data_IF_574875714815
#
_entry.id   IF_574875714815
#
_cell.length_a   1.000
_cell.length_b   1.000
_cell.length_c   1.000
_cell.angle_alpha   90.00
_cell.angle_beta   90.00
_cell.angle_gamma   90.00
#
_symmetry.space_group_name_H-M   'P 1'
#
loop_
_entity.id
_entity.type
_entity.pdbx_description
1 polymer ?
#
# COMPACT_ATOMS: atom_id res chain seq x y z
N UNK A 1 14.22 -18.14 13.85
CA UNK A 1 14.56 -19.54 13.35
C UNK A 1 14.65 -19.65 11.83
N UNK A 2 14.72 -19.90 10.80
CA UNK A 2 14.40 -19.50 9.33
C UNK A 2 13.09 -20.00 9.34
N UNK A 3 12.82 -19.17 8.02
CA UNK A 3 10.83 -19.23 8.02
C UNK A 3 10.11 -20.58 8.22
N UNK A 4 9.14 -19.46 8.85
CA UNK A 4 8.01 -20.45 8.90
C UNK A 4 7.30 -21.15 7.84
N UNK A 5 6.96 -22.35 7.87
CA UNK A 5 6.79 -22.87 6.62
C UNK A 5 5.02 -22.32 6.69
N UNK A 6 4.65 -21.94 5.59
CA UNK A 6 2.89 -21.78 5.82
C UNK A 6 2.32 -22.79 5.70
N UNK A 7 1.22 -22.58 7.30
CA UNK A 7 0.54 -23.53 7.60
C UNK A 7 0.00 -24.63 6.11
N UNK A 8 0.22 -25.95 5.83
CA UNK A 8 -0.34 -26.43 4.91
C UNK A 8 -2.16 -25.94 4.28
N UNK A 9 -2.92 -25.77 5.26
CA UNK A 9 -4.02 -24.79 4.97
C UNK A 9 -4.00 -23.40 4.23
N UNK A 10 -2.83 -22.46 3.70
CA UNK A 10 -2.36 -21.56 3.44
C UNK A 10 -1.97 -21.82 2.01
N UNK A 11 -1.16 -23.22 1.51
CA UNK A 11 -0.37 -23.74 0.23
C UNK A 11 -1.04 -23.44 -0.83
N UNK A 12 -2.25 -23.44 -0.95
CA UNK A 12 -3.29 -22.69 -2.11
C UNK A 12 -3.39 -21.49 -2.18
N UNK A 13 -3.10 -20.52 -0.83
CA UNK A 13 -2.94 -19.41 -1.08
C UNK A 13 -1.57 -18.84 -1.43
N UNK A 14 -0.56 -19.47 -0.92
CA UNK A 14 1.10 -19.11 -1.51
C UNK A 14 0.81 -19.57 -2.70
N UNK A 15 0.09 -20.18 -3.26
CA UNK A 15 0.47 -20.99 -5.29
C UNK A 15 -0.20 -19.90 -5.68
N UNK A 16 -1.35 -19.50 -5.22
CA UNK A 16 -2.27 -18.67 -6.31
C UNK A 16 -1.79 -16.77 -5.67
N UNK A 17 -1.25 -16.77 -5.20
CA UNK A 17 -0.74 -15.23 -5.20
C UNK A 17 0.79 -15.36 -5.20
N UNK A 18 1.57 -16.51 -5.20
CA UNK A 18 3.38 -16.32 -6.27
C UNK A 18 3.14 -16.74 -7.69
N UNK A 19 1.57 -17.23 -8.32
CA UNK A 19 1.03 -17.26 -9.81
C UNK A 19 -0.39 -17.12 -9.81
N UNK A 20 -0.26 -15.61 -9.83
CA UNK A 20 -1.74 -15.04 -10.24
C UNK A 20 -1.85 -15.10 -11.76
N UNK A 21 -3.41 -15.26 -11.85
CA UNK A 21 -3.55 -15.54 -13.39
C UNK A 21 -3.61 -14.22 -13.46
N UNK A 22 -3.77 -14.34 -15.17
CA UNK A 22 -4.34 -12.87 -15.83
C UNK A 22 -4.88 -12.07 -14.76
N UNK A 23 -5.01 -10.70 -15.44
CA UNK A 23 -5.94 -9.68 -14.22
C UNK A 23 -6.92 -9.61 -15.26
N UNK A 24 -8.21 -8.78 -14.86
CA UNK A 24 -9.77 -9.23 -15.77
C UNK A 24 -9.89 -7.28 -15.96
N UNK A 25 -8.66 -6.77 -14.77
CA UNK A 25 -9.04 -4.41 -15.17
C UNK A 25 -7.83 -4.99 -15.15
N UNK A 26 -7.43 -3.27 -16.02
CA UNK A 26 -6.27 -2.81 -16.39
C UNK A 26 -6.29 -1.02 -16.20
N UNK A 27 -5.10 -0.52 -16.47
CA UNK A 27 -5.32 0.75 -16.60
C UNK A 27 -6.40 1.61 -17.66
N UNK A 28 -6.51 0.39 -18.59
CA UNK A 28 -7.27 1.10 -19.49
C UNK A 28 -8.90 1.30 -19.18
N UNK A 29 -9.15 0.43 -18.28
CA UNK A 29 -10.72 0.03 -17.17
C UNK A 29 -10.63 1.31 -15.96
N UNK A 30 -9.77 1.87 -16.10
CA UNK A 30 -10.11 3.06 -15.10
C UNK A 30 -10.81 4.02 -15.47
N UNK A 31 -11.56 4.32 -15.05
CA UNK A 31 -12.75 5.86 -15.55
C UNK A 31 -12.15 7.38 -14.93
N UNK A 32 -12.53 7.87 -15.70
CA UNK A 32 -12.53 8.96 -15.54
C UNK A 32 -12.47 9.64 -13.85
N UNK A 33 -11.74 10.44 -13.63
CA UNK A 33 -11.20 10.31 -12.60
C UNK A 33 -11.50 12.18 -11.84
N UNK A 34 -11.96 12.77 -12.37
CA UNK A 34 -11.87 14.10 -12.78
C UNK A 34 -12.94 14.60 -11.63
N UNK A 35 -12.69 15.77 -10.41
CA UNK A 35 -12.48 16.04 -9.70
C UNK A 35 -12.69 15.27 -8.11
N UNK A 36 -11.81 13.99 -8.17
CA UNK A 36 -11.15 13.50 -7.29
C UNK A 36 -10.22 13.33 -6.92
N UNK A 37 -10.24 14.09 -5.34
CA UNK A 37 -9.06 14.31 -4.45
C UNK A 37 -8.31 12.77 -3.90
N UNK A 38 -7.20 12.34 -4.46
CA UNK A 38 -6.57 11.15 -3.98
C UNK A 38 -5.13 11.53 -3.59
N UNK A 39 -4.52 10.78 -1.96
CA UNK A 39 -3.41 11.08 -1.75
C UNK A 39 -2.65 9.60 -2.02
N UNK A 40 -1.67 9.23 -2.25
CA UNK A 40 -0.62 8.20 -2.27
C UNK A 40 0.26 7.96 -1.94
N UNK A 41 0.41 7.24 -0.62
CA UNK A 41 2.13 7.39 0.16
C UNK A 41 3.00 6.64 -0.10
N UNK A 42 4.50 7.39 -0.23
CA UNK A 42 5.40 6.85 -0.60
C UNK A 42 6.05 6.87 -2.31
N UNK A 43 5.87 8.41 -3.01
CA UNK A 43 5.91 8.69 -4.26
C UNK A 43 7.17 8.59 -4.20
N UNK A 44 8.33 8.53 -3.29
CA UNK A 44 9.67 8.79 -3.86
C UNK A 44 10.61 7.84 -3.47
N UNK A 45 9.93 6.47 -3.73
CA UNK A 45 10.63 5.11 -3.87
C UNK A 45 9.65 3.88 -4.14
N UNK A 46 10.29 2.74 -5.03
CA UNK A 46 9.39 1.97 -5.26
C UNK A 46 8.46 1.98 -6.31
N UNK A 47 7.58 1.39 -5.92
CA UNK A 47 6.18 1.28 -6.90
C UNK A 47 5.42 2.81 -7.19
N UNK A 48 5.64 3.68 -5.98
CA UNK A 48 5.22 4.74 -6.25
C UNK A 48 6.42 5.55 -7.45
N UNK A 49 7.62 5.08 -7.64
CA UNK A 49 8.54 6.08 -8.63
C UNK A 49 8.49 4.85 -9.72
N UNK A 50 8.26 4.08 -10.35
CA UNK A 50 8.69 3.05 -11.16
C UNK A 50 8.47 4.76 -12.87
N UNK A 51 10.28 4.60 -13.00
CA UNK A 51 10.77 5.80 -13.78
C UNK A 51 10.97 5.51 -14.93
N UNK A 52 10.17 6.15 -16.22
CA UNK A 52 10.48 6.59 -17.22
C UNK A 52 10.79 5.65 -18.21
N UNK A 53 10.58 4.31 -18.29
CA UNK A 53 10.04 3.45 -19.51
C UNK A 53 8.68 3.36 -19.73
N UNK A 54 8.86 3.20 -20.96
CA UNK A 54 7.12 3.32 -21.38
C UNK A 54 6.30 1.99 -21.45
N UNK A 55 6.78 0.96 -21.02
CA UNK A 55 6.39 0.46 -20.44
C UNK A 55 6.26 -0.27 -19.25
N UNK A 56 6.28 0.86 -18.29
CA UNK A 56 6.09 1.15 -17.23
C UNK A 56 4.93 1.95 -16.34
N UNK A 57 3.68 2.11 -16.28
CA UNK A 57 2.79 2.88 -15.91
C UNK A 57 2.20 2.94 -14.84
N UNK A 58 3.14 3.66 -13.83
CA UNK A 58 3.35 3.80 -12.22
C UNK A 58 1.44 4.28 -11.88
N UNK A 59 1.73 4.25 -10.96
CA UNK A 59 0.18 4.09 -10.47
C UNK A 59 -0.44 5.71 -10.25
N UNK A 60 0.64 5.99 -9.83
CA UNK A 60 0.52 7.72 -10.21
C UNK A 60 0.26 8.05 -11.45
N UNK A 61 0.88 7.62 -12.54
CA UNK A 61 0.49 7.72 -13.76
C UNK A 61 -0.65 7.67 -14.30
N UNK A 62 -1.24 6.62 -13.85
CA UNK A 62 -2.78 6.01 -14.15
C UNK A 62 -3.61 7.20 -13.81
N UNK A 63 -3.54 7.59 -12.09
CA UNK A 63 -4.22 8.42 -11.72
C UNK A 63 -4.33 9.96 -12.16
N UNK A 64 -3.45 10.01 -12.56
CA UNK A 64 -3.26 11.52 -13.43
C UNK A 64 -3.63 12.02 -14.92
N UNK A 65 -3.11 10.18 -15.53
CA UNK A 65 -3.62 10.83 -16.85
C UNK A 65 -5.51 10.28 -16.89
N UNK A 66 -5.93 9.69 -15.70
CA UNK A 66 -7.39 9.89 -15.28
C UNK A 66 -8.22 11.17 -15.12
N UNK A 67 -7.46 12.44 -15.13
CA UNK A 67 -7.59 13.84 -14.16
C UNK A 67 -7.78 13.74 -13.16
N UNK A 68 -7.84 12.92 -12.12
CA UNK A 68 -7.66 12.63 -10.68
C UNK A 68 -6.49 13.83 -10.24
N UNK A 69 -7.20 14.83 -8.85
CA UNK A 69 -6.16 15.39 -8.16
C UNK A 69 -5.44 14.82 -7.25
N UNK A 70 -4.23 14.16 -7.83
CA UNK A 70 -3.27 13.39 -7.30
C UNK A 70 -2.06 14.17 -6.14
N UNK A 71 -2.38 14.13 -4.75
CA UNK A 71 -1.04 14.00 -3.87
C UNK A 71 -0.61 13.43 -3.63
N UNK A 72 0.96 13.50 -4.13
CA UNK A 72 2.47 12.32 -3.84
C UNK A 72 3.24 12.72 -2.59
N UNK A 73 2.67 11.61 -1.39
CA UNK A 73 3.46 12.07 -0.52
C UNK A 73 4.66 10.86 -0.05
N UNK A 74 5.78 11.99 0.57
CA UNK A 74 7.28 11.51 0.75
C UNK A 74 7.85 12.39 1.51
N UNK A 75 8.69 11.65 2.45
CA UNK A 75 9.50 11.99 3.04
C UNK A 75 10.53 13.04 3.02
N UNK A 76 11.02 13.41 1.61
CA UNK A 76 12.48 13.45 1.46
C UNK A 76 11.99 14.79 -0.37
N UNK A 77 12.02 15.98 0.20
CA UNK A 77 11.30 16.91 -0.86
C UNK A 77 12.09 16.95 -2.04
N UNK A 78 13.33 17.12 -2.23
CA UNK A 78 14.42 17.36 -3.53
C UNK A 78 14.19 15.91 -4.38
N UNK A 79 13.62 14.59 -3.57
CA UNK A 79 13.27 13.46 -4.14
C UNK A 79 11.78 13.28 -4.49
N UNK A 80 10.79 14.18 -4.05
CA UNK A 80 9.52 14.34 -4.29
C UNK A 80 9.53 15.36 -5.33
N UNK A 81 9.98 16.72 -5.89
CA UNK A 81 10.00 17.13 -6.57
C UNK A 81 9.96 16.69 -7.91
N UNK A 82 11.95 15.91 -8.14
CA UNK A 82 11.93 15.32 -9.27
C UNK A 82 10.58 14.40 -9.85
N UNK A 83 10.03 13.52 -8.80
CA UNK A 83 9.22 12.26 -9.38
C UNK A 83 8.24 13.28 -9.81
N UNK A 84 7.78 13.99 -9.21
CA UNK A 84 7.07 15.42 -9.86
C UNK A 84 7.18 15.77 -11.14
N UNK A 85 7.97 15.96 -11.10
CA UNK A 85 8.70 16.73 -12.63
C UNK A 85 8.98 15.50 -13.59
N UNK A 86 9.56 14.51 -13.44
CA UNK A 86 9.41 12.83 -13.93
C UNK A 86 8.47 12.69 -14.53
N UNK A 87 6.75 12.55 -13.86
CA UNK A 87 5.61 12.06 -13.97
C UNK A 87 5.14 13.30 -15.13
N UNK A 88 5.48 14.54 -14.73
CA UNK A 88 4.85 15.76 -15.69
C UNK A 88 4.96 15.68 -17.29
N UNK A 89 6.90 15.73 -17.36
CA UNK A 89 7.17 15.13 -18.80
C UNK A 89 6.26 14.21 -18.92
N UNK A 90 6.06 12.77 -18.42
CA UNK A 90 5.80 11.70 -19.35
C UNK A 90 4.43 11.52 -19.37
N UNK A 91 3.50 12.76 -18.87
CA UNK A 91 2.33 13.01 -18.91
C UNK A 91 1.58 13.85 -19.41
N UNK A 92 1.98 14.87 -19.41
CA UNK A 92 1.69 16.54 -19.19
C UNK A 92 0.81 17.25 -18.26
N UNK A 93 0.91 15.72 -16.93
CA UNK A 93 0.19 16.34 -15.97
C UNK A 93 0.92 16.22 -14.26
N UNK A 94 0.44 17.35 -13.99
CA UNK A 94 1.67 17.43 -12.61
C UNK A 94 0.87 17.07 -11.27
N UNK A 95 1.21 16.40 -10.44
CA UNK A 95 0.68 15.69 -9.17
C UNK A 95 1.08 16.88 -7.89
N UNK A 96 0.50 16.77 -7.18
CA UNK A 96 0.74 18.26 -5.69
C UNK A 96 1.70 16.98 -4.55
N UNK A 97 2.80 17.85 -4.20
CA UNK A 97 3.65 17.56 -3.29
C UNK A 97 3.14 17.32 -1.85
N UNK A 98 3.27 16.75 -1.10
CA UNK A 98 2.91 16.27 0.60
C UNK A 98 4.12 15.78 1.17
N UNK A 99 4.54 16.79 1.91
CA UNK A 99 5.94 16.12 2.83
C UNK A 99 5.69 15.41 3.73
N UNK A 100 5.43 13.83 4.25
CA UNK A 100 5.15 13.25 5.06
C UNK A 100 6.12 12.29 5.56
N UNK A 101 6.49 12.42 6.25
CA UNK A 101 7.51 11.01 7.26
C UNK A 101 6.43 10.03 8.17
N UNK A 102 6.23 9.09 7.85
CA UNK A 102 4.91 7.76 8.72
C UNK A 102 6.10 7.51 9.99
N UNK A 103 7.58 7.95 9.67
CA UNK A 103 8.08 7.64 11.18
C UNK A 103 8.30 8.42 12.23
N UNK A 104 7.33 9.88 11.96
CA UNK A 104 7.50 10.42 12.69
C UNK A 104 5.61 11.11 12.97
N UNK A 105 5.13 10.56 13.76
CA UNK A 105 3.77 11.18 13.94
C UNK A 105 3.68 12.80 14.13
N UNK A 106 4.75 13.98 14.55
CA UNK A 106 4.74 15.50 14.21
C UNK A 106 4.61 15.56 12.88
N UNK A 107 5.19 15.18 11.68
CA UNK A 107 5.34 15.32 10.42
C UNK A 107 3.65 14.42 10.18
N UNK A 108 3.56 13.68 10.50
CA UNK A 108 2.23 13.13 10.12
C UNK A 108 0.96 14.09 10.44
N UNK A 109 1.03 14.53 11.25
CA UNK A 109 0.32 15.80 11.90
C UNK A 109 0.20 17.26 11.19
N UNK A 110 1.14 17.44 10.86
CA UNK A 110 1.35 18.65 9.98
C UNK A 110 1.16 18.05 8.12
N UNK A 111 1.06 17.36 7.51
CA UNK A 111 1.07 16.85 6.53
C UNK A 111 -0.88 16.97 6.33
N UNK A 112 -1.25 16.26 7.52
CA UNK A 112 -2.88 16.18 7.23
C UNK A 112 -3.30 17.78 7.74
N UNK A 113 -2.23 18.94 8.42
CA UNK A 113 -3.09 19.62 8.40
C UNK A 113 -2.75 20.52 7.32
N UNK A 114 -1.73 20.44 6.87
CA UNK A 114 -1.53 21.29 5.27
C UNK A 114 -2.18 20.47 3.87
N UNK A 115 -2.76 19.75 4.15
CA UNK A 115 -3.22 18.98 2.98
C UNK A 115 -5.14 19.70 3.27
N UNK A 116 -5.50 19.63 4.12
CA UNK A 116 -6.60 19.73 4.98
C UNK A 116 -7.17 21.39 4.94
N UNK A 117 -5.69 22.30 5.33
CA UNK A 117 -6.09 23.87 4.55
C UNK A 117 -6.35 24.22 3.12
N UNK A 118 -5.72 23.52 2.38
CA UNK A 118 -6.16 23.15 0.82
C UNK A 118 -7.30 22.35 0.36
N UNK A 119 -7.50 21.29 0.41
CA UNK A 119 -8.34 20.54 0.56
C UNK A 119 -9.46 20.35 1.28
N UNK A 120 -10.60 20.62 1.04
CA UNK A 120 -11.86 19.78 1.76
C UNK A 120 -12.66 18.76 1.66
N UNK A 121 -11.79 18.16 0.49
CA UNK A 121 -12.89 16.59 0.04
C UNK A 121 -11.13 15.79 -0.09
N UNK A 122 -11.43 14.02 0.26
CA UNK A 122 -10.66 13.31 -0.02
C UNK A 122 -11.41 12.06 -0.42
N UNK A 123 -11.26 11.27 -1.74
CA UNK A 123 -11.87 10.56 -2.14
C UNK A 123 -11.69 8.77 -2.03
N UNK A 124 -9.87 9.31 -2.05
CA UNK A 124 -8.92 7.64 -1.74
C UNK A 124 -7.69 7.99 -1.36
N UNK A 125 -7.54 7.33 0.01
CA UNK A 125 -6.60 7.31 0.57
C UNK A 125 -5.54 5.90 0.24
N UNK A 126 -4.06 5.97 -0.40
CA UNK A 126 -3.73 4.60 -0.71
C UNK A 126 -2.65 4.85 0.61
N UNK A 127 -2.42 3.92 1.60
CA UNK A 127 -1.04 3.48 2.46
C UNK A 127 -0.43 2.68 2.10
N UNK A 128 0.08 2.86 1.27
CA UNK A 128 1.32 2.54 0.22
C UNK A 128 2.59 2.26 0.40
N UNK A 129 3.18 3.20 1.63
CA UNK A 129 4.15 3.54 1.88
C UNK A 129 4.75 2.23 2.56
N UNK A 130 6.17 2.26 2.78
CA UNK A 130 6.34 1.22 3.95
C UNK A 130 8.06 0.77 3.82
N UNK A 131 8.66 0.22 4.49
CA UNK A 131 9.83 -0.22 5.06
C UNK A 131 9.90 -1.90 5.33
N UNK A 132 11.21 -2.51 4.67
CA UNK A 132 10.98 -3.95 5.03
C UNK A 132 12.64 -4.43 5.19
N UNK A 133 12.82 -5.06 6.11
CA UNK A 133 14.27 -5.28 6.89
C UNK A 133 14.71 -4.10 6.77
N UNK A 134 14.50 -2.75 7.58
CA UNK A 134 15.57 -2.39 7.91
C UNK A 134 16.76 -2.19 9.17
N UNK A 135 17.40 -1.62 9.44
CA UNK A 135 18.16 -2.54 11.00
C UNK A 135 17.37 -2.07 12.45
N UNK A 136 17.68 -3.64 12.88
CA UNK A 136 16.76 -3.57 14.06
C UNK A 136 17.33 -2.28 14.78
N UNK A 137 18.03 -1.41 14.84
CA UNK A 137 18.27 -0.25 15.56
C UNK A 137 17.65 0.85 14.69
N UNK A 138 17.15 0.92 13.93
CA UNK A 138 16.04 1.74 13.33
C UNK A 138 14.70 1.68 14.05
N UNK A 139 14.75 3.01 14.73
CA UNK A 139 13.65 3.09 15.40
C UNK A 139 12.60 4.50 14.77
N UNK A 140 11.29 4.66 14.89
CA UNK A 140 10.98 5.90 14.65
C UNK A 140 11.23 7.07 15.76
N UNK A 141 10.50 8.12 14.94
CA UNK A 141 10.95 9.63 16.54
C UNK A 141 10.02 9.31 17.66
N UNK A 142 9.31 8.53 17.42
CA UNK A 142 8.48 8.06 19.02
C UNK A 142 8.71 6.65 19.90
N UNK A 143 10.20 6.08 19.00
CA UNK A 143 10.42 4.98 19.86
C UNK A 143 9.96 3.59 19.19
N UNK A 144 9.31 3.56 18.55
CA UNK A 144 8.55 2.48 18.30
C UNK A 144 9.39 1.66 17.14
N UNK A 145 9.34 0.08 16.51
CA UNK A 145 9.86 0.15 15.89
C UNK A 145 9.65 0.15 14.37
N UNK A 146 10.73 0.39 13.51
CA UNK A 146 10.34 1.27 12.33
C UNK A 146 9.85 0.81 11.17
N UNK A 147 9.42 -0.58 11.06
CA UNK A 147 8.70 -1.53 10.54
C UNK A 147 7.04 -1.04 11.13
N UNK A 148 6.56 -1.66 12.05
CA UNK A 148 5.29 -1.73 12.01
C UNK A 148 5.16 0.11 12.95
N UNK A 149 5.61 0.69 13.19
CA UNK A 149 5.97 2.15 13.36
C UNK A 149 5.53 2.78 11.96
N UNK A 150 6.27 2.82 11.06
CA UNK A 150 6.13 3.33 9.30
C UNK A 150 4.92 3.06 9.32
N UNK A 151 4.85 1.15 8.74
CA UNK A 151 3.52 0.29 7.81
C UNK A 151 2.36 0.76 8.52
N UNK A 152 2.31 0.50 9.80
CA UNK A 152 1.24 0.06 10.29
C UNK A 152 0.91 1.59 11.28
N UNK A 153 1.45 1.96 12.26
CA UNK A 153 0.99 3.21 13.11
C UNK A 153 1.20 4.49 12.67
N UNK A 154 1.93 4.98 11.72
CA UNK A 154 2.19 6.36 10.56
C UNK A 154 0.99 6.17 9.66
N UNK A 155 0.31 4.92 9.32
CA UNK A 155 -0.61 4.82 8.38
C UNK A 155 -2.13 4.79 9.52
N UNK A 156 -2.12 4.17 10.09
CA UNK A 156 -3.36 4.28 11.10
C UNK A 156 -3.18 5.80 11.81
N UNK A 157 -2.28 6.41 12.07
CA UNK A 157 -2.71 7.86 12.23
C UNK A 157 -2.49 9.20 11.28
N UNK A 158 -2.31 8.66 10.16
CA UNK A 158 -2.94 9.66 9.20
C UNK A 158 -4.12 9.47 8.63
N UNK A 159 -4.80 7.94 8.59
CA UNK A 159 -6.09 7.40 8.71
C UNK A 159 -7.10 8.10 9.42
N UNK A 160 -6.57 8.23 10.82
CA UNK A 160 -7.79 8.59 11.88
C UNK A 160 -7.68 10.11 11.80
N UNK A 161 -6.71 10.80 11.58
CA UNK A 161 -6.62 12.03 11.21
C UNK A 161 -7.28 12.79 10.14
N UNK A 162 -7.10 12.06 8.87
CA UNK A 162 -7.87 11.92 7.69
C UNK A 162 -9.57 11.59 7.45
N UNK A 163 -9.97 10.62 8.68
CA UNK A 163 -11.33 10.39 8.66
C UNK A 163 -12.64 11.35 8.55
N UNK A 164 -12.02 12.57 9.34
CA UNK A 164 -13.43 12.77 9.16
C UNK A 164 -13.69 14.28 7.77
N UNK A 165 -12.45 14.06 6.87
CA UNK A 165 -12.80 14.42 5.35
C UNK A 165 -12.99 13.70 4.86
N UNK A 166 -12.83 12.41 5.09
CA UNK A 166 -13.07 11.15 4.08
C UNK A 166 -14.71 11.32 4.37
N UNK A 167 -15.50 10.83 5.31
CA UNK A 167 -16.49 10.46 5.68
C UNK A 167 -16.93 11.95 5.33
N UNK A 168 -16.50 13.32 5.76
CA UNK A 168 -17.66 14.34 4.90
C UNK A 168 -17.28 14.43 3.38
N UNK A 169 -16.81 13.95 2.56
CA UNK A 169 -16.68 13.32 1.04
C UNK A 169 -17.79 12.16 0.79
N UNK A 170 -17.59 11.51 1.60
CA UNK A 170 -18.38 10.43 1.10
C UNK A 170 -20.11 10.70 1.62
N UNK A 171 -20.34 11.54 2.65
CA UNK A 171 -21.87 12.59 2.55
C UNK A 171 -21.74 13.48 1.92
N UNK A 172 -20.78 13.77 0.83
CA UNK A 172 -21.70 14.87 -0.32
C UNK A 172 -22.04 14.69 -1.93
N UNK A 173 -23.08 14.62 -2.07
CA UNK A 173 -23.82 14.18 -3.24
C UNK A 173 -22.86 14.70 -4.58
N UNK A 174 -22.65 16.04 -4.48
CA UNK A 174 -22.02 16.59 -5.47
C UNK A 174 -20.72 15.67 -6.37
N UNK A 175 -19.95 16.03 -4.98
CA UNK A 175 -18.22 15.26 -5.66
C UNK A 175 -18.52 13.78 -5.14
N UNK A 176 -18.86 12.84 -4.50
CA UNK A 176 -19.19 11.51 -4.35
C UNK A 176 -20.37 11.33 -4.57
N UNK A 177 -21.62 11.05 -5.78
CA UNK A 177 -22.38 10.84 -5.88
C UNK A 177 -22.85 9.14 -5.74
N UNK A 178 -21.64 8.67 -5.55
CA UNK A 178 -21.92 7.24 -5.45
C UNK A 178 -21.56 6.50 -3.69
N UNK A 179 -21.85 7.83 -2.82
CA UNK A 179 -21.58 7.81 -1.44
C UNK A 179 -20.78 6.73 -0.77
N UNK A 180 -19.28 6.80 -1.76
CA UNK A 180 -18.23 5.80 -1.58
C UNK A 180 -16.47 6.23 -1.25
N UNK A 181 -16.25 6.31 -0.39
CA UNK A 181 -14.57 6.73 -0.19
C UNK A 181 -13.88 5.63 -0.19
N UNK A 182 -12.69 5.47 -0.36
CA UNK A 182 -11.62 3.96 -0.23
C UNK A 182 -10.25 4.53 0.31
N UNK A 183 -9.75 3.55 1.51
CA UNK A 183 -8.95 3.85 1.95
C UNK A 183 -8.09 2.13 1.53
N UNK A 184 -7.04 1.98 0.71
CA UNK A 184 -6.42 0.87 0.92
C UNK A 184 -4.55 0.49 1.02
N UNK A 185 -4.99 -0.37 1.33
CA UNK A 185 -3.53 -0.81 2.34
C UNK A 185 -2.86 -1.52 1.38
N UNK A 186 -1.71 -1.34 1.03
CA UNK A 186 -0.88 -2.33 0.43
C UNK A 186 0.32 -3.53 1.69
N UNK A 187 -0.43 -4.40 1.83
CA UNK A 187 0.13 -5.60 2.31
C UNK A 187 0.99 -5.82 1.70
N UNK A 188 1.34 -7.22 1.41
CA UNK A 188 2.30 -8.35 1.51
C UNK A 188 1.78 -9.97 1.59
N UNK A 189 2.13 -11.30 0.52
CA UNK A 189 1.79 -12.80 1.22
C UNK A 189 2.66 -12.60 2.00
N UNK A 190 3.31 -11.97 3.21
CA UNK A 190 4.33 -11.80 4.32
C UNK A 190 3.63 -11.76 5.11
N UNK A 191 2.30 -11.30 5.41
CA UNK A 191 1.31 -11.37 6.16
C UNK A 191 0.60 -12.91 6.70
N UNK A 192 0.45 -13.80 6.06
CA UNK A 192 0.28 -15.02 6.19
C UNK A 192 0.91 -15.95 7.30
N UNK A 193 2.84 -15.21 6.95
CA UNK A 193 4.09 -15.74 7.87
C UNK A 193 4.03 -14.82 9.13
N UNK A 194 3.31 -14.26 9.71
CA UNK A 194 2.57 -13.75 11.02
C UNK A 194 2.31 -14.29 11.63
N UNK A 195 2.59 -14.62 13.00
CA UNK A 195 2.25 -15.23 14.35
C UNK A 195 1.17 -14.56 15.33
N UNK A 196 1.01 -13.09 14.42
CA UNK A 196 0.13 -12.59 15.05
C UNK A 196 1.25 -11.11 15.38
N UNK A 197 0.30 -10.32 15.81
CA UNK A 197 0.85 -9.28 16.40
C UNK A 197 1.24 -9.01 17.98
N UNK A 198 2.45 -8.89 18.18
CA UNK A 198 3.49 -9.15 20.18
C UNK A 198 3.33 -7.57 19.98
N UNK A 199 2.77 -6.95 21.05
CA UNK A 199 2.92 -5.65 21.64
C UNK A 199 3.81 -5.56 22.29
N UNK A 200 4.83 -6.33 23.01
CA UNK A 200 6.03 -6.12 23.31
C UNK A 200 7.45 -6.10 22.52
N UNK A 201 6.59 -6.28 21.15
CA UNK A 201 7.94 -5.84 20.04
C UNK A 201 7.31 -4.60 19.44
N UNK A 202 6.95 -3.89 19.46
CA UNK A 202 6.61 -2.72 18.96
C UNK A 202 7.28 -1.68 19.20
N UNK A 203 8.50 -1.56 20.56
CA UNK A 203 9.26 -0.64 21.06
C UNK A 203 10.75 -1.57 21.10
N UNK A 204 12.14 -1.19 21.09
CA UNK A 204 13.14 -1.49 21.12
C UNK A 204 13.23 -2.12 22.88
N UNK A 205 13.52 -3.72 22.59
CA UNK A 205 13.68 -4.68 24.16
C UNK A 205 13.92 -5.96 23.34
N UNK A 206 14.47 -6.78 23.89
CA UNK A 206 14.81 -8.70 23.98
C UNK A 206 13.64 -9.18 22.88
N UNK A 207 12.72 -9.09 22.73
CA UNK A 207 11.12 -9.93 22.36
C UNK A 207 11.37 -9.30 20.63
N UNK A 208 11.35 -7.66 20.78
CA UNK A 208 11.43 -7.76 19.38
C UNK A 208 13.07 -7.87 18.63
N UNK A 209 14.15 -7.64 19.24
CA UNK A 209 15.77 -8.46 18.64
C UNK A 209 15.34 -9.31 18.46
N UNK A 210 15.33 -10.90 18.91
CA UNK A 210 14.71 -11.73 18.80
C UNK A 210 13.51 -12.15 17.77
N UNK A 211 12.57 -11.25 17.76
CA UNK A 211 11.67 -11.88 16.12
C UNK A 211 12.55 -11.51 15.46
N UNK A 212 13.34 -10.42 14.90
CA UNK A 212 14.51 -10.68 13.67
C UNK A 212 13.81 -9.53 12.80
N UNK A 213 14.52 -9.09 12.09
CA UNK A 213 13.81 -8.18 10.69
C UNK A 213 12.57 -8.65 9.80
N UNK A 214 12.59 -10.04 9.62
CA UNK A 214 12.09 -10.53 9.09
C UNK A 214 10.65 -10.93 9.54
N UNK A 215 10.78 -11.09 10.86
CA UNK A 215 9.20 -11.45 11.92
C UNK A 215 8.76 -10.06 12.35
N UNK A 216 9.38 -9.00 12.09
CA UNK A 216 9.02 -7.46 12.68
C UNK A 216 8.10 -7.28 10.75
N UNK A 217 9.08 -7.75 9.82
CA UNK A 217 8.11 -7.61 8.54
C UNK A 217 6.80 -7.56 8.82
N UNK A 218 6.54 -9.56 8.41
CA UNK A 218 5.44 -10.24 8.65
C UNK A 218 4.50 -9.56 9.37
N UNK A 219 4.67 -9.47 10.89
CA UNK A 219 4.21 -8.68 11.78
C UNK A 219 3.10 -7.56 11.16
N UNK A 220 3.94 -6.65 10.81
CA UNK A 220 4.07 -4.89 9.82
C UNK A 220 2.50 -5.58 8.86
N UNK A 221 2.81 -6.75 7.57
CA UNK A 221 2.12 -6.72 7.37
C UNK A 221 0.52 -7.01 7.46
N UNK A 222 0.79 -7.96 8.66
CA UNK A 222 -0.52 -8.38 9.25
C UNK A 222 -1.34 -7.20 9.86
N UNK A 223 -0.55 -6.23 10.27
CA UNK A 223 -0.89 -5.42 10.92
C UNK A 223 -2.39 -4.50 9.79
N UNK A 224 -1.42 -4.36 8.37
CA UNK A 224 -1.99 -3.37 7.04
C UNK A 224 -3.20 -4.04 7.00
N UNK A 225 -3.96 -5.78 7.24
CA UNK A 225 -4.67 -6.26 7.06
C UNK A 225 -5.98 -6.12 8.12
N UNK A 226 -5.30 -5.93 9.28
CA UNK A 226 -6.16 -5.95 10.90
C UNK A 226 -6.59 -4.74 10.42
N UNK A 227 -5.67 -3.25 10.29
CA UNK A 227 -6.47 -2.47 9.93
C UNK A 227 -7.07 -1.84 8.80
N UNK A 228 -7.33 -2.48 7.89
CA UNK A 228 -8.14 -2.37 6.73
C UNK A 228 -9.61 -3.24 7.23
N UNK A 229 -9.57 -4.61 7.56
CA UNK A 229 -10.47 -5.30 8.13
C UNK A 229 -11.27 -4.08 9.07
N UNK A 230 -10.54 -3.63 9.71
CA UNK A 230 -11.56 -2.88 11.19
C UNK A 230 -11.92 -1.12 10.90
N UNK A 231 -11.28 -0.64 9.98
CA UNK A 231 -11.97 -0.15 9.57
C UNK A 231 -13.02 0.15 8.66
N UNK A 232 -12.66 -0.72 7.86
CA UNK A 232 -14.67 -1.47 7.18
C UNK A 232 -15.64 -2.22 7.84
N UNK A 233 -15.07 -2.91 9.28
CA UNK A 233 -16.36 -2.87 10.43
C UNK A 233 -16.62 -1.82 10.88
N UNK A 234 -15.73 -0.34 11.30
CA UNK A 234 -16.15 0.27 11.86
C UNK A 234 -17.00 1.96 11.04
N UNK A 235 -16.46 1.48 9.79
CA UNK A 235 -17.05 2.87 9.13
C UNK A 235 -17.80 2.42 7.20
N UNK A 236 -18.16 1.55 7.28
CA UNK A 236 -18.46 0.83 5.75
C UNK A 236 -19.76 0.86 5.80
N UNK A 237 -20.81 1.16 7.00
CA UNK A 237 -21.85 1.49 6.91
C UNK A 237 -21.99 3.41 6.83
N UNK A 238 -21.27 4.18 6.85
CA UNK A 238 -20.83 5.06 6.72
C UNK A 238 -20.41 6.04 4.95
N UNK A 239 -19.60 4.84 4.62
CA UNK A 239 -19.46 4.68 2.72
C UNK A 239 -17.87 4.59 3.00
N UNK A 240 -17.06 4.36 3.85
CA UNK A 240 -16.02 4.39 3.73
C UNK A 240 -15.82 2.57 3.64
N UNK A 241 -15.03 2.50 2.13
CA UNK A 241 -14.71 1.21 1.57
C UNK A 241 -13.24 0.77 1.82
N UNK A 242 -12.92 0.30 2.37
CA UNK A 242 -11.72 0.03 3.04
C UNK A 242 -10.84 -1.50 2.34
N UNK A 243 -10.06 -1.47 1.82
CA UNK A 243 -9.50 -2.80 1.47
C UNK A 243 -7.63 -2.92 1.62
N UNK A 244 -6.96 -4.33 1.82
CA UNK A 244 -6.04 -4.29 1.77
C UNK A 244 -5.59 -5.63 0.86
N UNK A 245 -4.39 -4.51 -0.04
CA UNK A 245 -3.58 -5.54 -1.04
C UNK A 245 -2.23 -6.16 -0.79
N UNK A 246 -2.21 -7.01 -1.98
CA UNK A 246 -1.16 -7.67 -2.23
C UNK A 246 -0.72 -7.71 -3.23
N UNK A 247 0.56 -6.63 -3.61
CA UNK A 247 1.42 -5.99 -4.62
C UNK A 247 2.00 -7.27 -5.64
N UNK A 248 1.55 -8.75 -4.71
CA UNK A 248 3.47 -9.19 -5.54
C UNK A 248 4.37 -9.31 -5.55
N UNK A 249 5.42 -10.09 -6.42
CA UNK A 249 7.08 -9.93 -6.11
C UNK A 249 7.24 -8.74 -7.19
N UNK A 250 7.10 -7.27 -6.92
CA UNK A 250 7.34 -6.45 -7.96
C UNK A 250 8.72 -5.77 -7.37
N UNK A 251 9.57 -5.80 -8.20
CA UNK A 251 11.20 -5.05 -8.75
C UNK A 251 11.02 -3.82 -8.26
N UNK A 252 11.42 -3.48 -7.05
CA UNK A 252 11.60 -2.20 -6.60
C UNK A 252 12.13 -2.33 -5.29
N UNK A 253 12.57 -0.21 -5.13
CA UNK A 253 13.75 -0.39 -4.27
C UNK A 253 13.18 -1.19 -2.25
N UNK A 254 12.27 -1.40 -2.17
CA UNK A 254 12.16 -1.69 -0.91
C UNK A 254 13.37 -2.80 -1.02
N UNK A 255 13.87 -3.74 -2.03
CA UNK A 255 15.06 -4.41 -1.32
C UNK A 255 16.46 -3.38 -1.41
N UNK A 256 16.55 -2.39 -0.55
CA UNK A 256 17.60 -1.65 -0.94
C UNK A 256 18.38 -2.21 0.42
N UNK A 257 17.48 -2.45 1.46
CA UNK A 257 18.02 -3.00 2.84
C UNK A 257 18.13 -4.45 3.12
N UNK A 258 17.93 -5.27 1.93
CA UNK A 258 18.53 -6.67 2.04
C UNK A 258 19.80 -7.41 2.12
N UNK A 259 20.25 -8.46 2.66
CA UNK A 259 21.27 -8.81 2.20
C UNK A 259 21.17 -9.41 0.94
N UNK A 260 22.95 -9.18 0.08
CA UNK A 260 23.13 -9.82 -1.23
C UNK A 260 22.95 -11.50 -1.30
N UNK A 261 22.47 -12.06 -0.20
CA UNK A 261 21.77 -13.49 -0.32
C UNK A 261 20.63 -13.55 -0.41
N UNK A 262 19.73 -12.84 0.70
CA UNK A 262 17.95 -12.52 0.32
C UNK A 262 17.80 -11.91 -1.16
N UNK A 263 18.85 -10.55 -1.70
CA UNK A 263 18.73 -10.80 -2.91
C UNK A 263 18.90 -11.72 -4.29
N UNK A 264 20.18 -12.96 -3.59
CA UNK A 264 20.21 -13.95 -4.47
C UNK A 264 18.84 -14.98 -4.17
N UNK A 265 18.53 -15.22 -3.26
CA UNK A 265 17.20 -16.04 -3.34
C UNK A 265 16.55 -15.54 -3.61
N UNK A 266 15.88 -14.35 -3.71
CA UNK A 266 14.63 -13.70 -4.72
C UNK A 266 14.77 -13.53 -5.98
N UNK A 267 16.29 -13.81 -6.43
CA UNK A 267 16.75 -13.59 -8.20
C UNK A 267 17.57 -14.71 -8.38
N UNK A 268 17.73 -15.55 -8.01
CA UNK A 268 18.65 -17.04 -8.40
C UNK A 268 17.74 -17.92 -9.58
N UNK A 269 18.53 -18.46 -10.48
CA UNK A 269 18.09 -18.79 -11.79
C UNK A 269 17.36 -20.22 -11.61
N UNK A 270 17.27 -20.78 -10.71
CA UNK A 270 16.33 -22.22 -10.74
C UNK A 270 15.07 -21.59 -10.44
N UNK A 271 14.84 -20.74 -9.96
CA UNK A 271 13.07 -19.58 -10.12
C UNK A 271 13.22 -18.94 -11.39
N UNK A 272 14.71 -18.67 -12.44
CA UNK A 272 14.26 -17.44 -13.52
C UNK A 272 14.38 -18.93 -14.63
N UNK A 273 15.01 -20.05 -14.38
CA UNK A 273 14.58 -20.53 -15.48
C UNK A 273 13.25 -20.75 -16.51
N UNK A 274 12.45 -20.33 -15.61
CA UNK A 274 11.10 -20.28 -16.88
C UNK A 274 10.41 -18.40 -16.79
N UNK A 275 11.71 -18.03 -16.87
CA UNK A 275 11.69 -16.34 -16.44
C UNK A 275 12.48 -16.46 -17.62
N UNK A 276 12.08 -16.70 -18.93
CA UNK A 276 12.22 -15.98 -19.81
C UNK A 276 10.99 -15.44 -20.18
N UNK A 277 10.57 -14.39 -19.70
CA UNK A 277 10.02 -13.39 -19.88
C UNK A 277 10.08 -11.83 -19.19
N UNK A 278 11.16 -11.10 -18.74
CA UNK A 278 11.53 -10.30 -17.98
C UNK A 278 10.93 -9.07 -18.53
N UNK A 279 9.42 -8.66 -19.07
CA UNK A 279 9.11 -7.52 -19.10
C UNK A 279 8.18 -7.24 -18.56
N UNK A 280 7.28 -8.14 -17.58
CA UNK A 280 5.97 -8.23 -17.75
C UNK A 280 5.97 -7.86 -15.89
N UNK A 281 5.35 -6.50 -16.02
CA UNK A 281 4.95 -6.04 -14.87
C UNK A 281 4.06 -4.61 -14.62
N UNK A 282 4.60 -4.55 -15.97
CA UNK A 282 3.81 -3.70 -17.07
C UNK A 282 4.10 -4.65 -17.86
N UNK A 283 4.16 -3.91 -19.28
CA UNK A 283 4.18 -4.10 -20.71
C UNK A 283 2.49 -4.71 -21.01
N UNK A 284 2.34 -4.23 -22.41
CA UNK A 284 1.20 -3.61 -22.30
C UNK A 284 0.04 -5.60 -22.73
N UNK A 285 0.78 -6.40 -22.42
CA UNK A 285 0.51 -7.92 -22.32
C UNK A 285 0.26 -8.48 -20.82
N UNK A 286 0.88 -8.32 -19.69
CA UNK A 286 0.80 -8.91 -18.30
C UNK A 286 0.61 -8.01 -17.33
N UNK A 287 -0.96 -7.88 -16.71
CA UNK A 287 -1.42 -6.57 -16.20
C UNK A 287 -1.44 -6.85 -14.48
N UNK A 288 -2.24 -5.60 -13.98
CA UNK A 288 -2.32 -5.81 -12.59
C UNK A 288 -4.01 -6.07 -11.98
N UNK A 289 -3.86 -6.48 -10.71
CA UNK A 289 -4.89 -7.03 -10.38
C UNK A 289 -5.71 -6.00 -9.39
N UNK A 290 -6.13 -4.27 -9.59
CA UNK A 290 -6.99 -3.76 -8.89
C UNK A 290 -8.97 -3.70 -9.72
N UNK A 291 -9.23 -4.38 -8.66
CA UNK A 291 -10.40 -4.44 -8.99
C UNK A 291 -11.84 -3.27 -9.08
N UNK A 292 -12.17 -2.23 -9.39
CA UNK A 292 -12.58 -1.36 -9.31
C UNK A 292 -14.10 -1.39 -9.54
N UNK A 293 -15.05 -2.53 -8.60
CA UNK A 293 -16.33 -2.46 -8.91
C UNK A 293 -17.22 -1.47 -8.20
N UNK A 294 -17.70 -1.01 -8.87
CA UNK A 294 -19.06 0.28 -9.00
C UNK A 294 -20.72 -0.23 -8.16
N UNK A 295 -20.68 -2.01 -8.23
CA UNK A 295 -22.06 -2.89 -7.80
C UNK A 295 -22.00 -3.02 -7.24
N UNK A 296 -23.12 -3.60 -6.16
CA UNK A 296 -23.28 -4.06 -5.14
C UNK A 296 -23.88 -5.39 -5.22
N UNK A 297 -22.54 -6.42 -5.90
CA UNK A 297 -22.37 -7.89 -6.59
C UNK A 297 -23.62 -8.61 -5.18
N UNK A 298 -24.52 -8.64 -4.96
CA UNK A 298 -25.65 -9.94 -3.94
C UNK A 298 -25.31 -10.84 -4.71
N UNK A 299 -24.50 -11.72 -4.06
CA UNK A 299 -24.25 -13.55 -3.40
C UNK A 299 -23.12 -13.72 -3.23
N UNK A 300 -22.82 -13.63 -1.45
CA UNK A 300 -22.23 -14.34 -0.66
C UNK A 300 -22.42 -14.87 0.90
N UNK A 301 -23.80 -14.92 0.55
CA UNK A 301 -24.69 -16.35 1.61
C UNK A 301 -24.87 -17.27 1.51
N UNK A 302 -24.26 -18.02 1.31
CA UNK A 302 -24.73 -20.00 1.51
C UNK A 302 -23.24 -20.36 2.53
N UNK A 303 -23.52 -21.40 3.75
CA UNK A 303 -22.70 -22.57 3.68
C UNK A 303 -21.86 -22.58 5.39
N UNK A 304 -22.92 -23.07 6.55
CA UNK A 304 -21.94 -23.66 7.35
C UNK A 304 -21.03 -22.33 8.14
N UNK A 305 -20.52 -22.91 9.26
CA UNK A 305 -21.44 -22.94 10.44
C UNK A 305 -21.17 -22.03 11.72
N UNK A 306 -22.11 -21.60 12.85
CA UNK A 306 -21.86 -21.23 14.27
C UNK A 306 -21.10 -22.28 14.68
N UNK A 307 -19.63 -21.21 15.63
CA UNK A 307 -19.60 -22.32 16.64
C UNK A 307 -19.66 -21.35 17.73
N UNK A 308 -19.50 -21.80 19.46
CA UNK A 308 -20.10 -20.96 20.40
C UNK A 308 -18.87 -20.31 20.60
#
# INVERSE_FOLDING_TARGET
MPGAIPSPRYLPTVIRESFPPAPKFTSEDVPDLTGKVIIVTGANAGMGKQTAKADSFSGYQVLLSRNAKVYMAGRNEAKLSKAIEELKEATGKEGLPLILDLADLKSVKKAVEDFTSKEKELHVLFNNAGVMVPSLDDLTAQGYDSQFGTNVLGHFYLTKLLLPTLLATAKNPISCPEGKVRVVHTSSIASIMADGVNFETLKDGPERRKKGEWGLYHQSKLGNVILSNELARRYGDEGLVSTSVNPGAIKTDLLRHTKWWDKLMIVRPLFMRFMESTDTLFDDRKRCCIQWNTEPSHSCTQGHPKMV
#
